data_IF_947811038585
#
_entry.id   IF_947811038585
#
_cell.length_a   1.000
_cell.length_b   1.000
_cell.length_c   1.000
_cell.angle_alpha   90.00
_cell.angle_beta   90.00
_cell.angle_gamma   90.00
#
_symmetry.space_group_name_H-M   'P 1'
#
loop_
_entity.id
_entity.type
_entity.pdbx_description
1 polymer ?
#
# COMPACT_ATOMS: atom_id res chain seq x y z
N UNK A 1 12.54 5.19 19.48
CA UNK A 1 11.61 6.12 18.75
C UNK A 1 10.12 5.40 18.82
N UNK A 2 9.71 5.73 18.33
CA UNK A 2 8.41 5.64 18.17
C UNK A 2 8.16 4.99 16.93
N UNK A 3 7.88 4.15 15.99
CA UNK A 3 8.03 3.77 14.81
C UNK A 3 7.50 4.22 13.95
N UNK A 4 7.98 4.37 12.15
CA UNK A 4 7.31 4.85 11.72
C UNK A 4 6.74 4.90 10.56
N UNK A 5 4.84 4.96 10.80
CA UNK A 5 4.13 4.21 10.25
C UNK A 5 4.03 4.98 8.78
N UNK A 6 4.27 4.37 7.60
CA UNK A 6 3.90 4.98 5.91
C UNK A 6 1.86 4.12 5.59
N UNK A 7 1.49 5.01 4.91
CA UNK A 7 0.18 4.21 4.42
C UNK A 7 0.39 3.71 3.08
N UNK A 8 0.69 2.59 2.31
CA UNK A 8 0.66 2.66 1.38
C UNK A 8 -0.86 2.48 0.15
N UNK A 9 -1.45 3.33 -0.81
CA UNK A 9 -2.35 3.48 -1.20
C UNK A 9 -1.68 3.40 -2.98
N UNK A 10 -2.67 3.29 -3.61
CA UNK A 10 -2.66 3.34 -5.04
C UNK A 10 -3.28 4.00 -5.78
N UNK A 11 -3.49 4.40 -7.19
CA UNK A 11 -4.04 4.75 -8.05
C UNK A 11 -5.32 4.49 -8.29
N UNK A 12 -5.28 2.98 -8.08
CA UNK A 12 -6.70 2.03 -8.29
C UNK A 12 -6.05 0.59 -7.69
N UNK A 13 -6.93 -0.43 -8.24
CA UNK A 13 -6.47 -1.76 -7.43
C UNK A 13 -5.81 -1.88 -8.72
N UNK A 14 -4.95 -3.11 -8.58
CA UNK A 14 -4.07 -4.02 -8.87
C UNK A 14 -2.60 -3.03 -9.90
N UNK A 15 -2.90 -1.76 -9.01
CA UNK A 15 -1.60 -1.20 -9.15
C UNK A 15 -0.30 -1.71 -9.37
N UNK A 16 -0.21 -2.39 -8.39
CA UNK A 16 0.58 -3.45 -7.56
C UNK A 16 1.50 -2.78 -6.40
N UNK A 17 0.26 -2.69 -5.37
CA UNK A 17 0.61 -2.37 -4.03
C UNK A 17 0.95 -3.40 -3.06
N UNK A 18 0.94 -4.45 -3.51
CA UNK A 18 1.39 -5.45 -2.91
C UNK A 18 2.85 -5.89 -3.22
N UNK A 19 3.24 -5.78 -4.21
CA UNK A 19 5.03 -5.93 -4.82
C UNK A 19 5.67 -4.98 -4.12
N UNK A 20 5.05 -3.59 -4.46
CA UNK A 20 5.32 -2.23 -3.48
C UNK A 20 5.58 -2.68 -2.16
N UNK A 21 4.85 -2.98 -1.24
CA UNK A 21 5.07 -3.27 -0.35
C UNK A 21 6.14 -4.24 0.09
N UNK A 22 5.77 -5.28 0.05
CA UNK A 22 7.09 -6.06 -0.03
C UNK A 22 8.63 -5.46 -0.46
N UNK A 23 8.52 -5.18 -1.67
CA UNK A 23 9.94 -4.52 -2.09
C UNK A 23 10.48 -3.33 -1.25
N UNK A 24 9.56 -2.13 -0.62
CA UNK A 24 10.00 -1.49 -0.32
C UNK A 24 10.40 -1.76 1.50
N UNK A 25 9.28 -2.94 2.05
CA UNK A 25 10.36 -3.35 3.41
C UNK A 25 11.40 -4.21 3.26
N UNK A 26 11.89 -4.89 2.27
CA UNK A 26 13.00 -5.58 1.51
C UNK A 26 13.81 -4.65 1.70
N UNK A 27 13.81 -3.89 1.01
CA UNK A 27 14.94 -2.35 0.97
C UNK A 27 15.42 -1.75 2.12
N UNK A 28 14.56 -1.75 2.85
CA UNK A 28 14.39 -0.85 3.79
C UNK A 28 15.12 -1.36 5.04
N UNK A 29 14.78 -3.29 5.13
CA UNK A 29 15.51 -3.60 6.17
C UNK A 29 16.85 -4.26 5.83
N UNK A 30 17.11 -4.36 4.76
CA UNK A 30 18.53 -4.14 3.78
C UNK A 30 19.51 -3.03 4.07
N UNK A 31 18.64 -1.89 4.73
CA UNK A 31 19.34 -0.62 4.62
C UNK A 31 19.54 -0.92 6.32
N UNK A 32 18.85 -1.92 7.08
CA UNK A 32 19.09 -1.45 8.68
C UNK A 32 17.71 -1.05 9.63
N UNK A 33 17.08 -0.67 8.67
CA UNK A 33 15.30 -0.44 8.89
C UNK A 33 14.58 -1.29 9.20
N UNK A 34 14.96 -1.74 10.44
CA UNK A 34 13.65 -2.47 10.94
C UNK A 34 12.34 -2.40 10.54
N UNK A 35 11.55 -3.02 8.96
CA UNK A 35 10.25 -2.58 8.39
C UNK A 35 9.44 -4.02 8.61
N UNK A 36 8.37 -4.03 9.33
CA UNK A 36 7.35 -4.60 8.83
C UNK A 36 6.04 -4.60 8.06
N UNK A 37 5.63 -5.18 7.47
CA UNK A 37 4.37 -5.06 6.38
C UNK A 37 3.44 -5.88 7.26
N UNK A 38 2.17 -4.05 6.72
CA UNK A 38 0.74 -4.61 7.94
C UNK A 38 -0.62 -4.73 6.99
N UNK A 39 -1.37 -5.32 6.51
CA UNK A 39 -2.75 -5.20 5.88
C UNK A 39 -3.94 -4.50 6.21
N UNK A 40 -4.09 -3.04 5.91
CA UNK A 40 -5.60 -2.38 6.55
C UNK A 40 -6.24 -3.53 6.99
N UNK A 41 -6.82 -4.25 5.61
CA UNK A 41 -8.10 -4.93 5.56
C UNK A 41 -7.61 -5.39 4.18
N UNK A 42 -7.95 -7.23 4.22
CA UNK A 42 -8.07 -8.33 3.14
C UNK A 42 -9.19 -8.55 3.20
N UNK A 43 -10.00 -8.51 2.11
CA UNK A 43 -10.84 -9.52 1.44
C UNK A 43 -10.28 -10.10 0.37
N UNK A 44 -11.53 -11.45 0.31
CA UNK A 44 -11.32 -12.63 -0.44
C UNK A 44 -10.58 -13.92 0.48
N UNK A 45 -10.41 -13.87 1.43
CA UNK A 45 -9.71 -14.77 2.44
C UNK A 45 -10.07 -15.37 3.32
N UNK A 46 -9.58 -16.34 3.85
CA UNK A 46 -10.09 -16.86 5.55
C UNK A 46 -9.32 -16.41 6.88
N UNK A 47 -8.47 -17.44 6.41
CA UNK A 47 -7.10 -17.10 7.79
C UNK A 47 -5.82 -17.26 7.68
N UNK A 48 -5.25 -16.38 6.35
CA UNK A 48 -4.39 -15.89 5.80
C UNK A 48 -4.64 -14.83 4.57
N UNK A 49 -3.62 -13.67 4.73
CA UNK A 49 -4.15 -12.38 3.66
C UNK A 49 -2.77 -12.98 2.77
N UNK A 50 -3.43 -13.57 1.43
CA UNK A 50 -2.74 -13.52 0.31
C UNK A 50 -1.53 -12.74 0.25
N UNK A 51 -2.08 -11.45 0.33
CA UNK A 51 -0.74 -10.34 0.00
C UNK A 51 0.14 -10.12 1.42
N UNK A 52 0.05 -10.57 2.65
CA UNK A 52 0.94 -11.04 3.63
C UNK A 52 1.88 -12.11 3.26
N UNK A 53 1.58 -12.70 2.84
CA UNK A 53 1.79 -13.92 1.96
C UNK A 53 3.11 -13.39 0.52
N UNK A 54 2.49 -12.61 0.01
CA UNK A 54 3.23 -11.95 -1.04
C UNK A 54 4.36 -11.13 0.10
N UNK A 55 4.41 -10.55 0.63
CA UNK A 55 5.03 -9.31 1.22
C UNK A 55 6.07 -10.13 1.76
N UNK A 56 5.95 -11.10 2.33
CA UNK A 56 6.81 -12.22 3.00
C UNK A 56 7.98 -13.20 1.88
N UNK A 57 6.71 -13.45 0.96
CA UNK A 57 7.95 -13.96 -0.27
C UNK A 57 8.81 -13.30 -1.10
N UNK A 58 8.52 -11.46 -1.23
CA UNK A 58 9.17 -10.90 -1.83
C UNK A 58 9.94 -10.05 -0.96
N UNK A 59 10.23 -10.02 0.27
CA UNK A 59 10.65 -9.84 1.18
C UNK A 59 11.97 -10.94 1.33
N UNK A 60 11.68 -12.21 0.96
CA UNK A 60 12.50 -13.26 1.07
C UNK A 60 12.66 -13.97 2.63
N UNK A 61 11.63 -14.12 3.03
CA UNK A 61 11.53 -14.90 4.40
C UNK A 61 9.84 -15.47 4.24
N UNK A 62 9.56 -16.30 5.39
CA UNK A 62 8.83 -16.94 5.45
C UNK A 62 7.69 -16.55 6.36
N UNK A 63 6.40 -16.86 7.22
CA UNK A 63 5.36 -16.06 7.88
C UNK A 63 6.66 -15.89 9.02
N UNK A 64 6.39 -14.32 9.73
CA UNK A 64 6.45 -14.07 11.00
C UNK A 64 5.46 -14.56 12.22
N UNK A 65 6.28 -14.55 13.23
CA UNK A 65 5.51 -14.73 14.69
C UNK A 65 3.74 -13.97 14.80
N UNK A 66 4.36 -12.39 14.27
CA UNK A 66 3.05 -11.21 14.26
C UNK A 66 2.26 -11.69 13.27
N UNK A 67 2.09 -12.23 12.11
CA UNK A 67 1.34 -12.67 11.06
C UNK A 67 0.62 -14.08 11.77
N UNK A 68 1.82 -15.14 12.14
CA UNK A 68 0.23 -16.31 13.06
C UNK A 68 -0.35 -15.49 13.96
N UNK A 69 0.92 -14.64 14.83
CA UNK A 69 -0.70 -13.80 15.96
C UNK A 69 -1.61 -12.76 15.29
N UNK A 70 -1.84 -12.83 14.09
CA UNK A 70 -2.83 -11.96 13.12
C UNK A 70 -2.23 -10.13 12.82
N UNK A 71 -1.48 -10.02 13.95
CA UNK A 71 -1.09 -8.21 13.59
C UNK A 71 -0.98 -7.35 12.40
N UNK A 72 -0.12 -8.85 11.92
CA UNK A 72 -0.10 -7.80 10.24
C UNK A 72 -1.47 -8.03 9.22
N UNK A 73 -2.62 -8.90 9.87
CA UNK A 73 -3.30 -8.81 9.19
C UNK A 73 -5.02 -8.88 9.87
N UNK A 74 -5.22 -8.00 10.65
CA UNK A 74 -6.15 -8.02 11.71
C UNK A 74 -7.68 -8.43 11.72
N UNK A 75 -7.72 -7.51 9.91
CA UNK A 75 -9.01 -7.63 9.61
C UNK A 75 -9.08 -8.70 8.38
N UNK A 76 -9.94 -9.98 8.21
CA UNK A 76 -9.96 -10.71 7.17
C UNK A 76 -11.37 -10.57 6.54
N UNK A 77 -11.76 -10.69 5.42
CA UNK A 77 -13.14 -11.23 5.07
C UNK A 77 -13.47 -11.78 3.93
N UNK A 78 -13.95 -12.77 3.81
CA UNK A 78 -14.47 -13.87 3.04
C UNK A 78 -14.42 -13.75 1.24
N UNK A 79 -15.53 -12.13 1.33
CA UNK A 79 -16.12 -12.06 -0.23
C UNK A 79 -14.86 -11.38 -1.33
N UNK A 80 -14.33 -11.38 -2.00
CA UNK A 80 -13.26 -10.14 -2.91
C UNK A 80 -13.90 -9.36 -3.21
N UNK A 81 -14.58 -8.69 -2.55
CA UNK A 81 -15.39 -6.69 -2.69
C UNK A 81 -14.50 -6.53 -2.07
N UNK A 82 -14.92 -4.78 -2.66
CA UNK A 82 -14.69 -3.23 -1.32
C UNK A 82 -14.84 -3.92 0.26
N UNK A 83 -14.27 -3.63 0.96
CA UNK A 83 -14.05 -3.51 2.58
C UNK A 83 -15.96 -3.45 2.97
N UNK A 84 -16.49 -2.42 2.71
CA UNK A 84 -17.53 -2.29 3.43
C UNK A 84 -18.52 -3.27 3.02
N UNK A 85 -18.59 -4.08 1.38
CA UNK A 85 -19.55 -4.53 1.04
C UNK A 85 -19.22 -6.21 1.69
N UNK A 86 -17.79 -6.10 1.86
CA UNK A 86 -16.94 -8.10 2.19
C UNK A 86 -17.82 -7.73 3.76
N UNK A 87 -17.32 -7.15 4.45
CA UNK A 87 -18.23 -6.50 6.04
C UNK A 87 -19.47 -6.83 5.83
N UNK A 88 -20.30 -6.19 5.27
CA UNK A 88 -21.96 -6.63 5.16
C UNK A 88 -22.13 -7.79 4.66
N UNK A 89 -21.08 -8.44 3.42
CA UNK A 89 -21.71 -10.02 3.48
C UNK A 89 -21.05 -11.21 4.40
N UNK A 90 -20.21 -10.82 5.08
CA UNK A 90 -19.69 -11.81 6.52
C UNK A 90 -20.59 -11.09 7.40
N UNK A 91 -21.66 -10.70 7.64
CA UNK A 91 -22.18 -10.10 8.71
C UNK A 91 -22.04 -9.52 10.03
N UNK A 92 -20.70 -8.74 9.44
CA UNK A 92 -19.93 -8.04 10.85
C UNK A 92 -19.15 -6.97 10.12
N UNK A 93 -18.67 -5.81 11.18
CA UNK A 93 -18.74 -4.61 10.83
C UNK A 93 -16.95 -4.89 11.12
N UNK A 94 -16.21 -3.70 10.07
CA UNK A 94 -14.81 -3.79 10.53
C UNK A 94 -14.69 -3.27 12.31
N UNK A 95 -13.72 -3.82 12.74
CA UNK A 95 -12.67 -3.34 13.97
C UNK A 95 -11.77 -2.97 13.91
N UNK A 96 -11.77 -1.58 13.64
CA UNK A 96 -11.00 -0.30 13.40
C UNK A 96 -10.21 -0.26 14.82
N UNK A 97 -10.49 -0.90 15.80
CA UNK A 97 -9.53 -0.58 17.28
C UNK A 97 -8.56 -2.27 16.84
N UNK A 98 -9.37 -2.65 16.96
CA UNK A 98 -8.41 -3.98 16.49
C UNK A 98 -7.14 -3.77 15.48
N UNK A 99 -7.34 -3.11 14.35
CA UNK A 99 -6.00 -3.06 13.48
C UNK A 99 -5.24 -1.67 14.13
N UNK A 100 -6.13 -0.96 15.32
CA UNK A 100 -4.72 0.21 15.76
C UNK A 100 -4.20 -0.66 16.94
N UNK A 101 -4.72 -0.90 17.40
CA UNK A 101 -4.11 -1.87 18.91
C UNK A 101 -2.97 -3.11 18.04
N UNK A 102 -3.55 -3.62 17.19
CA UNK A 102 -2.08 -4.41 16.09
C UNK A 102 -1.26 -3.56 15.71
N UNK A 103 -1.22 -2.18 15.14
CA UNK A 103 -0.32 -1.52 15.00
C UNK A 103 0.54 -1.17 16.08
N UNK A 104 -0.06 -0.84 16.70
CA UNK A 104 0.75 -0.24 17.95
C UNK A 104 1.74 -1.28 18.94
N UNK A 105 1.37 -2.78 18.73
CA UNK A 105 1.99 -3.64 18.87
C UNK A 105 2.96 -3.91 18.21
N UNK A 106 3.02 -3.73 16.68
CA UNK A 106 4.38 -4.27 15.66
C UNK A 106 4.96 -2.35 15.80
N UNK A 107 4.09 -1.30 16.35
CA UNK A 107 5.24 -0.19 16.17
C UNK A 107 6.33 -0.30 17.96
N UNK A 108 5.96 -1.49 18.73
CA UNK A 108 6.75 -1.51 19.70
C UNK A 108 8.33 -2.45 19.58
N UNK A 109 7.96 -3.35 18.25
CA UNK A 109 9.22 -3.85 17.63
C UNK A 109 9.95 -3.19 16.67
N UNK A 110 9.39 -2.98 15.85
CA UNK A 110 9.84 -2.36 14.47
C UNK A 110 9.93 -1.01 14.54
N UNK A 111 11.12 -0.10 13.90
CA UNK A 111 11.53 0.68 13.28
C UNK A 111 10.63 1.51 12.13
N UNK A 112 9.75 0.85 11.41
CA UNK A 112 8.59 1.39 10.76
C UNK A 112 7.88 0.20 10.35
N UNK A 113 6.87 0.78 10.04
CA UNK A 113 5.65 -0.31 9.70
C UNK A 113 4.84 0.49 8.39
N UNK A 114 4.85 -0.47 7.32
CA UNK A 114 3.90 -0.13 5.91
C UNK A 114 2.79 -0.91 6.25
N UNK A 115 1.81 0.46 6.01
CA UNK A 115 0.61 -0.09 6.17
C UNK A 115 -0.36 0.02 4.88
N UNK A 116 -0.20 -1.31 4.12
CA UNK A 116 -0.96 -1.13 3.07
C UNK A 116 -2.40 -1.71 3.16
N UNK A 117 -3.26 -0.66 2.12
CA UNK A 117 -4.55 -0.05 2.26
C UNK A 117 -5.19 -1.35 0.90
N UNK A 118 -6.41 -0.77 0.85
CA UNK A 118 -7.40 -2.15 -0.30
C UNK A 118 -7.53 -1.02 -1.45
N UNK A 119 -7.44 -1.27 -2.85
CA UNK A 119 -8.04 -0.24 -3.69
C UNK A 119 -7.11 0.50 -3.69
N UNK A 120 -7.61 1.81 -3.76
CA UNK A 120 -7.35 3.62 -3.57
C UNK A 120 -7.92 4.40 -2.46
N UNK A 121 -7.49 5.63 -2.71
CA UNK A 121 -8.04 6.67 -1.06
C UNK A 121 -9.45 6.55 -1.01
N UNK A 122 -10.46 6.50 -2.31
CA UNK A 122 -11.53 7.00 -1.91
C UNK A 122 -12.32 5.03 -2.09
N UNK A 123 -11.46 4.35 -1.44
CA UNK A 123 -12.33 3.34 -1.42
C UNK A 123 -13.17 3.17 0.11
N UNK A 124 -14.15 2.53 -0.16
CA UNK A 124 -15.44 2.83 1.41
C UNK A 124 -14.86 1.35 2.28
N UNK A 125 -14.62 2.03 3.13
CA UNK A 125 -14.12 1.12 4.27
C UNK A 125 -15.68 0.83 5.39
N UNK A 126 -16.59 2.06 5.63
CA UNK A 126 -17.89 1.46 5.45
C UNK A 126 -18.90 2.52 4.63
N UNK A 127 -20.42 2.79 4.85
CA UNK A 127 -21.35 3.36 3.83
C UNK A 127 -20.31 5.20 4.01
N UNK A 128 -20.19 5.38 5.31
CA UNK A 128 -19.84 6.86 5.74
C UNK A 128 -18.08 7.17 6.32
N UNK A 129 -17.16 6.22 6.01
CA UNK A 129 -15.80 6.54 6.51
C UNK A 129 -14.59 5.67 5.02
N UNK A 130 -14.22 6.83 4.38
CA UNK A 130 -13.00 6.09 3.00
C UNK A 130 -11.65 5.81 3.84
N UNK A 131 -11.02 4.82 2.84
CA UNK A 131 -9.55 5.18 3.12
C UNK A 131 -8.78 6.60 3.52
N UNK A 132 -9.59 7.42 2.58
CA UNK A 132 -8.52 8.59 2.93
C UNK A 132 -9.11 9.19 4.65
N UNK A 133 -10.41 9.17 4.91
CA UNK A 133 -10.63 9.08 6.34
C UNK A 133 -9.72 8.66 7.35
N UNK A 134 -9.55 7.69 7.22
CA UNK A 134 -8.32 6.64 8.12
C UNK A 134 -7.52 7.32 8.24
N UNK A 135 -6.66 7.32 6.81
CA UNK A 135 -5.37 7.92 6.70
C UNK A 135 -5.54 9.21 7.10
N UNK A 136 -6.30 9.96 7.58
CA UNK A 136 -6.32 11.49 7.93
C UNK A 136 -6.51 11.50 9.45
N UNK A 137 -7.31 10.76 9.81
CA UNK A 137 -7.43 10.25 11.87
C UNK A 137 -6.22 9.98 12.15
N UNK A 138 -5.08 9.28 11.12
CA UNK A 138 -4.24 9.03 11.79
C UNK A 138 -2.85 9.59 11.92
N UNK A 139 -3.53 10.27 10.53
CA UNK A 139 -2.04 11.61 10.08
C UNK A 139 -0.87 10.72 9.64
N UNK A 140 -1.19 9.55 9.04
CA UNK A 140 0.00 8.57 8.33
C UNK A 140 -0.03 9.26 6.89
N UNK A 141 1.34 9.75 6.94
CA UNK A 141 1.88 10.06 5.43
C UNK A 141 1.98 8.61 4.42
N UNK A 142 1.10 9.29 3.21
CA UNK A 142 1.45 8.14 1.83
C UNK A 142 2.04 8.14 0.84
N UNK A 143 2.64 6.72 0.82
CA UNK A 143 3.26 6.49 -0.62
C UNK A 143 2.08 5.86 -1.17
N UNK A 144 2.42 6.92 -2.23
CA UNK A 144 0.88 6.37 -3.44
C UNK A 144 1.62 5.77 -4.44
N UNK A 145 0.96 4.51 -4.94
CA UNK A 145 1.31 3.63 -6.18
C UNK A 145 0.95 3.90 -7.22
N UNK A 146 1.58 4.79 -8.29
CA UNK A 146 1.13 4.93 -9.61
C UNK A 146 1.76 3.92 -10.83
N UNK A 147 1.63 4.37 -12.22
CA UNK A 147 2.58 3.47 -12.99
C UNK A 147 2.44 4.49 -14.41
N UNK A 148 3.08 3.80 -15.16
CA UNK A 148 3.06 4.69 -17.03
C UNK A 148 1.55 3.44 -17.53
N UNK A 149 0.89 3.01 -17.51
CA UNK A 149 -0.19 2.79 -18.45
C UNK A 149 -0.97 4.30 -18.56
N UNK A 150 -1.86 3.91 -19.77
CA UNK A 150 -3.29 5.11 -19.84
C UNK A 150 -3.53 5.02 -19.28
N UNK A 151 -4.15 6.44 -18.96
CA UNK A 151 -4.84 6.96 -17.82
C UNK A 151 -4.01 7.13 -16.33
N UNK A 152 -2.90 6.73 -16.04
CA UNK A 152 -2.44 7.09 -14.84
C UNK A 152 -2.15 8.12 -14.47
N UNK A 153 -1.62 9.45 -15.39
CA UNK A 153 -1.46 10.58 -14.99
C UNK A 153 -2.83 11.37 -14.71
N UNK A 154 -3.96 10.69 -14.99
CA UNK A 154 -5.48 11.33 -14.88
C UNK A 154 -5.71 10.78 -13.43
N UNK A 155 -5.43 9.62 -12.51
CA UNK A 155 -6.19 9.35 -11.91
C UNK A 155 -4.44 9.50 -10.63
N UNK A 156 -3.20 9.78 -11.04
CA UNK A 156 -2.11 10.18 -10.28
C UNK A 156 -3.20 12.01 -9.95
N UNK A 157 -2.92 12.12 -10.97
CA UNK A 157 -3.12 14.24 -10.53
C UNK A 157 -4.83 13.91 -9.70
N UNK A 158 -5.94 13.11 -9.42
CA UNK A 158 -6.96 13.13 -9.35
C UNK A 158 -6.91 12.67 -6.98
N UNK A 159 -5.47 11.58 -7.61
CA UNK A 159 -5.12 11.48 -5.80
C UNK A 159 -4.40 12.26 -5.21
N UNK A 160 -3.42 13.14 -5.85
CA UNK A 160 -2.56 14.18 -5.35
C UNK A 160 -3.37 15.12 -5.27
N UNK A 161 -4.58 15.67 -6.14
CA UNK A 161 -5.37 17.07 -5.29
C UNK A 161 -6.32 16.67 -4.42
N UNK A 162 -6.37 15.18 -3.92
CA UNK A 162 -7.38 14.98 -3.39
C UNK A 162 -6.51 14.96 -1.63
N UNK A 163 -4.89 14.57 -1.95
CA UNK A 163 -3.98 14.26 -0.65
C UNK A 163 -4.00 15.93 -0.25
N UNK A 164 -3.66 17.11 -1.02
CA UNK A 164 -3.57 18.46 -0.07
C UNK A 164 -4.87 18.95 -0.27
N UNK A 165 -6.14 18.45 -0.74
CA UNK A 165 -7.43 18.76 -0.43
C UNK A 165 -7.62 18.63 1.25
N UNK A 166 -7.36 17.45 1.61
CA UNK A 166 -7.60 16.80 2.65
C UNK A 166 -6.59 16.97 3.83
N UNK A 167 -5.39 17.79 3.71
CA UNK A 167 -3.99 17.92 4.48
C UNK A 167 -3.28 16.52 4.22
N UNK A 168 -3.59 15.68 3.90
CA UNK A 168 -2.76 14.44 3.86
C UNK A 168 -1.36 14.65 3.26
N UNK A 169 -0.28 14.15 4.41
CA UNK A 169 1.15 14.46 3.64
C UNK A 169 1.53 13.34 2.88
N UNK A 170 1.82 13.88 1.50
CA UNK A 170 2.53 12.66 0.23
C UNK A 170 4.06 12.37 0.95
N UNK A 171 4.54 11.43 1.34
CA UNK A 171 5.87 11.02 1.23
C UNK A 171 6.37 10.72 0.12
N UNK A 172 6.02 9.77 -0.73
CA UNK A 172 6.39 9.03 -1.65
C UNK A 172 5.52 8.93 -3.00
N UNK A 173 5.87 8.78 -4.32
CA UNK A 173 5.50 8.49 -5.20
C UNK A 173 5.93 7.20 -5.26
N UNK A 174 5.42 6.08 -5.55
CA UNK A 174 5.91 4.43 -6.01
C UNK A 174 5.87 4.44 -7.22
N UNK A 175 6.37 4.70 -8.21
CA UNK A 175 6.35 4.36 -9.64
C UNK A 175 6.86 2.87 -10.00
N UNK A 176 5.43 2.29 -10.32
CA UNK A 176 5.23 0.80 -10.58
C UNK A 176 5.98 0.54 -12.29
N UNK A 177 6.90 0.00 -12.66
CA UNK A 177 7.27 -0.33 -13.91
C UNK A 177 6.69 -1.54 -14.26
N UNK A 178 6.38 -2.37 -13.77
CA UNK A 178 5.64 -3.48 -14.12
C UNK A 178 4.44 -3.42 -14.68
N UNK A 179 3.29 -2.53 -14.32
CA UNK A 179 2.17 -1.75 -15.16
C UNK A 179 2.67 -0.93 -15.99
N UNK A 180 3.69 -0.55 -16.55
CA UNK A 180 3.86 0.13 -17.47
C UNK A 180 2.63 0.03 -19.07
N UNK A 181 2.55 1.07 -19.85
CA UNK A 181 2.44 0.61 -21.41
C UNK A 181 3.30 -0.30 -21.83
N UNK A 182 3.20 -1.24 -22.95
CA UNK A 182 3.78 -1.60 -23.61
C UNK A 182 4.91 -0.39 -24.85
N UNK A 183 4.00 0.64 -24.80
CA UNK A 183 5.01 1.58 -25.59
C UNK A 183 5.57 2.42 -24.37
N UNK A 184 7.15 2.34 -24.75
CA UNK A 184 8.25 3.27 -23.67
C UNK A 184 7.60 4.67 -23.78
N UNK A 185 7.52 5.54 -24.83
CA UNK A 185 7.31 7.42 -24.94
C UNK A 185 6.16 6.95 -23.88
N UNK A 186 5.26 6.07 -23.76
CA UNK A 186 4.00 6.54 -23.03
C UNK A 186 4.61 6.86 -21.35
N UNK A 187 5.35 5.41 -20.84
CA UNK A 187 5.88 6.21 -19.67
C UNK A 187 6.74 6.80 -19.08
N UNK A 188 7.70 7.27 -20.56
CA UNK A 188 8.67 7.81 -20.51
C UNK A 188 7.91 9.31 -20.00
N UNK A 189 7.22 9.54 -20.69
CA UNK A 189 6.24 10.96 -20.99
C UNK A 189 5.82 10.93 -19.51
N UNK A 190 5.27 9.93 -19.28
CA UNK A 190 4.03 9.83 -17.61
C UNK A 190 5.41 10.43 -16.81
N UNK A 191 6.33 9.67 -16.49
CA UNK A 191 7.29 9.83 -15.58
C UNK A 191 7.95 11.16 -15.82
N UNK A 192 7.83 12.18 -16.66
CA UNK A 192 8.35 13.35 -17.21
C UNK A 192 7.87 14.09 -16.86
N UNK A 193 6.53 14.12 -17.15
CA UNK A 193 5.05 14.99 -17.01
C UNK A 193 4.91 15.04 -14.76
N UNK A 194 4.65 13.71 -14.33
CA UNK A 194 4.87 13.37 -12.83
C UNK A 194 5.95 14.04 -12.46
N UNK A 195 6.84 14.08 -12.89
CA UNK A 195 8.30 14.86 -11.37
C UNK A 195 7.86 16.20 -11.90
N UNK A 196 7.98 16.71 -12.91
CA UNK A 196 7.58 18.38 -13.24
C UNK A 196 6.14 18.88 -11.85
N UNK A 197 5.24 17.63 -12.14
CA UNK A 197 3.78 18.52 -11.07
C UNK A 197 4.62 18.02 -9.85
N UNK A 198 5.26 17.26 -9.22
CA UNK A 198 5.84 17.17 -7.93
C UNK A 198 6.45 17.98 -7.63
N UNK A 199 7.14 18.94 -8.53
CA UNK A 199 8.70 19.89 -7.89
C UNK A 199 7.73 21.12 -7.51
N UNK A 200 6.02 21.59 -8.42
CA UNK A 200 5.45 22.38 -8.22
C UNK A 200 4.65 22.56 -6.88
N UNK A 201 3.92 21.22 -6.54
CA UNK A 201 2.80 21.29 -6.07
C UNK A 201 3.08 19.96 -4.42
N UNK A 202 4.41 19.40 -4.62
CA UNK A 202 4.98 18.51 -3.85
C UNK A 202 6.19 18.18 -3.54
N UNK A 203 7.10 19.92 -3.49
CA UNK A 203 8.56 19.17 -3.98
C UNK A 203 9.12 18.83 -2.63
N UNK A 204 8.61 18.29 -1.37
CA UNK A 204 9.53 16.90 -0.64
C UNK A 204 9.14 15.81 -0.91
N UNK A 205 8.21 15.20 -1.89
CA UNK A 205 7.84 13.95 -2.19
C UNK A 205 9.31 13.20 -2.92
N UNK A 206 9.33 12.21 -2.05
CA UNK A 206 9.95 11.28 -2.50
C UNK A 206 10.14 10.46 -3.71
N UNK A 207 10.67 10.01 -4.75
CA UNK A 207 10.16 9.60 -6.68
C UNK A 207 11.32 8.05 -5.89
N UNK A 208 10.24 7.04 -6.01
CA UNK A 208 10.96 5.92 -5.82
C UNK A 208 10.43 4.67 -7.31
N UNK A 209 11.43 4.57 -7.93
CA UNK A 209 11.46 3.73 -9.17
C UNK A 209 11.24 2.12 -8.32
N UNK A 210 9.95 1.64 -8.83
CA UNK A 210 9.74 -0.08 -8.19
C UNK A 210 9.96 -0.70 -9.32
N UNK A 211 10.54 -1.55 -9.49
CA UNK A 211 11.14 -2.51 -10.50
C UNK A 211 10.16 -3.46 -11.08
N UNK A 212 10.27 -3.52 -12.35
CA UNK A 212 9.43 -4.69 -12.99
C UNK A 212 10.84 -6.01 -12.79
N UNK A 213 10.22 -7.04 -11.75
CA UNK A 213 11.12 -7.99 -11.91
C UNK A 213 10.24 -8.67 -13.11
N UNK A 214 11.56 -9.90 -14.00
CA UNK A 214 10.90 -10.86 -14.51
C UNK A 214 10.92 -11.95 -13.89
N UNK A 215 9.82 -12.19 -13.42
CA UNK A 215 9.77 -13.58 -12.60
C UNK A 215 9.75 -15.07 -13.18
N UNK A 216 10.94 -14.58 -14.02
CA UNK A 216 11.26 -16.23 -14.72
C UNK A 216 11.14 -16.91 -12.89
N UNK A 217 10.31 -17.28 -12.88
CA UNK A 217 10.33 -18.71 -11.56
C UNK A 217 11.35 -19.29 -12.03
N UNK A 218 12.57 -19.33 -11.59
CA UNK A 218 13.57 -20.41 -11.36
C UNK A 218 12.83 -21.77 -11.31
N UNK A 219 11.76 -22.46 -12.62
CA UNK A 219 11.58 -24.05 -11.96
C UNK A 219 13.26 -24.45 -12.15
N UNK A 220 13.49 -24.56 -10.83
CA UNK A 220 14.51 -25.50 -10.25
C UNK A 220 13.81 -26.69 -9.49
N UNK A 221 13.61 -28.01 -10.18
CA UNK A 221 13.34 -28.73 -10.07
C UNK A 221 13.99 -29.26 -8.94
#
# INVERSE_FOLDING_TARGET
MSAQIYFVSGIDTAIGKTFTTGFLAKIWNEQGIRTITQKLIQTGNVDISEDIEQHRAIMGCGLLPEDQQKLTMPEIFTYPASPHLAARLDGRAINFEQIQQATEQLAAGYDCILLEGAGGLMVPLTEEFLTIDYIQTHNYPVILVTSGRLGSINHTLLSLELLKLRGVQLYAIAFNHADNSKDPLIAEDTIAYLKQYLQRDFADTTWVDIPALNLALSSHK
#
